data_IF_877224842897
#
_entry.id   IF_877224842897
#
_cell.length_a   1.000
_cell.length_b   1.000
_cell.length_c   1.000
_cell.angle_alpha   90.00
_cell.angle_beta   90.00
_cell.angle_gamma   90.00
#
_symmetry.space_group_name_H-M   'P 1'
#
loop_
_entity.id
_entity.type
_entity.pdbx_description
1 polymer ?
#
# COMPACT_ATOMS: atom_id res chain seq x y z
N UNK A 1 -8.13 -28.00 5.94
CA UNK A 1 -6.46 -27.36 5.39
C UNK A 1 -6.13 -26.78 4.36
N UNK A 2 -5.96 -25.29 4.01
CA UNK A 2 -5.96 -24.62 2.86
C UNK A 2 -4.93 -25.13 1.71
N UNK A 3 -5.24 -25.60 0.65
CA UNK A 3 -4.48 -25.76 -0.52
C UNK A 3 -4.24 -24.67 -0.90
N UNK A 4 -2.87 -24.24 -1.07
CA UNK A 4 -2.22 -23.03 -1.94
C UNK A 4 -2.13 -23.67 -3.45
N UNK A 5 -2.10 -22.79 -4.34
CA UNK A 5 -1.76 -23.08 -5.14
C UNK A 5 -1.48 -22.17 -6.05
N UNK A 6 -1.08 -21.03 -5.54
CA UNK A 6 -0.28 -20.16 -5.85
C UNK A 6 0.55 -19.42 -5.07
N UNK A 7 1.80 -18.81 -4.95
CA UNK A 7 1.92 -18.00 -3.80
C UNK A 7 3.61 -17.18 -4.90
N UNK A 8 3.80 -15.91 -4.84
CA UNK A 8 4.63 -15.13 -5.40
C UNK A 8 4.86 -13.87 -4.56
N UNK A 9 6.33 -13.16 -4.84
CA UNK A 9 6.29 -11.71 -4.02
C UNK A 9 5.51 -11.32 -4.65
N UNK A 10 4.92 -9.95 -4.09
CA UNK A 10 4.38 -8.77 -4.60
C UNK A 10 5.39 -7.37 -3.85
N UNK A 11 4.72 -6.05 -4.33
CA UNK A 11 4.82 -5.08 -3.92
C UNK A 11 6.40 -4.79 -4.81
N UNK A 12 7.11 -3.77 -4.03
CA UNK A 12 8.37 -3.56 -4.55
C UNK A 12 9.26 -4.44 -5.17
N UNK A 13 9.48 -5.17 -4.66
CA UNK A 13 10.06 -7.04 -4.81
C UNK A 13 9.19 -7.27 -5.86
N UNK A 14 8.44 -7.33 -6.44
CA UNK A 14 7.76 -7.70 -7.65
C UNK A 14 8.10 -6.65 -8.71
N UNK A 15 8.29 -5.31 -8.60
CA UNK A 15 8.19 -4.48 -9.39
C UNK A 15 9.82 -3.80 -9.55
N UNK A 16 10.37 -4.87 -8.84
CA UNK A 16 12.05 -3.96 -8.64
C UNK A 16 12.48 -3.42 -8.53
N UNK A 17 11.59 -2.54 -7.52
CA UNK A 17 11.95 -0.75 -6.75
C UNK A 17 12.20 -1.05 -5.64
N UNK A 18 12.13 -2.10 -4.63
CA UNK A 18 13.04 -2.13 -3.48
C UNK A 18 14.54 -1.88 -3.13
N UNK A 19 14.64 -1.81 -1.86
CA UNK A 19 16.17 -0.82 -1.15
C UNK A 19 16.14 -2.32 -0.28
N UNK A 20 17.09 -1.70 0.53
CA UNK A 20 17.57 -2.44 2.12
C UNK A 20 16.97 -2.57 3.02
N UNK A 21 15.56 -1.62 3.16
CA UNK A 21 14.95 -1.18 4.07
C UNK A 21 13.00 -2.09 3.50
N UNK A 22 13.26 -2.31 2.48
CA UNK A 22 12.39 -2.86 2.11
C UNK A 22 11.80 -4.29 2.71
N UNK A 23 10.07 -4.44 3.19
CA UNK A 23 9.58 -5.41 3.75
C UNK A 23 9.15 -5.80 2.70
N UNK A 24 8.71 -7.30 3.06
CA UNK A 24 8.62 -8.46 1.94
C UNK A 24 7.05 -9.00 1.90
N UNK A 25 6.40 -8.68 0.87
CA UNK A 25 4.72 -8.91 0.70
C UNK A 25 5.10 -10.11 -0.37
N UNK A 26 3.71 -10.74 0.27
CA UNK A 26 3.34 -12.27 -0.48
C UNK A 26 2.07 -12.16 -1.17
N UNK A 27 1.84 -12.48 -2.48
CA UNK A 27 0.76 -12.61 -2.64
C UNK A 27 0.06 -14.01 -2.98
N UNK A 28 -0.99 -14.75 -3.19
CA UNK A 28 -1.06 -16.44 -3.25
C UNK A 28 -2.56 -16.44 -3.15
N UNK A 29 -2.70 -17.58 -3.89
CA UNK A 29 -4.31 -18.06 -4.26
C UNK A 29 -4.18 -19.28 -3.83
N UNK A 30 -5.49 -19.87 -2.69
CA UNK A 30 -5.79 -21.11 -2.23
C UNK A 30 -7.43 -21.69 -2.78
N UNK A 31 -7.13 -22.77 -2.78
CA UNK A 31 -8.66 -23.95 -2.88
C UNK A 31 -9.12 -23.82 -1.52
N UNK A 32 -10.09 -23.13 -1.18
CA UNK A 32 -11.32 -23.99 -0.33
C UNK A 32 -11.44 -25.29 -0.08
N UNK A 33 -11.72 -25.93 1.10
CA UNK A 33 -11.45 -27.31 1.01
C UNK A 33 -13.25 -27.76 0.61
N UNK A 34 -13.16 -28.63 0.33
CA UNK A 34 -14.01 -29.68 -0.53
C UNK A 34 -15.25 -29.53 0.38
N UNK A 35 -15.00 -29.67 1.70
CA UNK A 35 -15.98 -29.71 2.72
C UNK A 35 -17.24 -28.20 2.79
N UNK A 36 -15.77 -27.28 3.07
CA UNK A 36 -16.28 -25.70 2.97
C UNK A 36 -17.21 -25.42 1.90
N UNK A 37 -16.62 -26.16 0.56
CA UNK A 37 -17.40 -25.28 -0.70
C UNK A 37 -18.92 -26.13 -0.49
N UNK A 38 -19.03 -27.37 0.26
CA UNK A 38 -20.55 -27.84 0.26
C UNK A 38 -21.16 -27.83 1.17
N UNK A 39 -20.69 -26.60 2.30
CA UNK A 39 -21.27 -26.21 3.23
C UNK A 39 -21.15 -24.57 3.07
N UNK A 40 -21.17 -23.87 2.04
CA UNK A 40 -21.06 -23.24 1.09
C UNK A 40 -20.36 -22.03 2.40
N UNK A 41 -19.27 -22.20 3.39
CA UNK A 41 -18.68 -21.63 3.67
C UNK A 41 -17.59 -20.99 2.85
N UNK A 42 -17.50 -19.86 2.65
CA UNK A 42 -16.80 -18.75 1.87
C UNK A 42 -15.82 -18.47 2.38
N UNK A 43 -14.51 -18.46 2.85
CA UNK A 43 -13.33 -17.80 2.82
C UNK A 43 -13.04 -16.77 2.15
N UNK A 44 -13.04 -15.38 1.99
CA UNK A 44 -12.51 -14.92 1.06
C UNK A 44 -10.87 -14.77 0.54
N UNK A 45 -10.68 -14.07 1.78
CA UNK A 45 -8.86 -14.29 1.95
C UNK A 45 -8.05 -14.09 3.10
N UNK A 46 -7.45 -14.58 3.36
CA UNK A 46 -6.71 -14.12 4.99
C UNK A 46 -5.20 -13.94 4.52
N UNK A 47 -4.55 -13.64 5.92
CA UNK A 47 -3.68 -12.96 5.93
C UNK A 47 -2.48 -13.21 7.16
N UNK A 48 -1.41 -13.78 6.69
CA UNK A 48 0.03 -14.04 7.79
C UNK A 48 0.72 -13.04 7.69
N UNK A 49 0.68 -12.46 9.37
CA UNK A 49 1.69 -12.04 9.10
C UNK A 49 2.83 -12.00 10.19
N UNK A 50 4.16 -11.75 10.20
CA UNK A 50 5.58 -11.94 10.90
C UNK A 50 5.87 -10.23 11.45
N UNK A 51 5.96 -9.94 12.52
CA UNK A 51 5.91 -8.69 13.04
C UNK A 51 6.67 -8.63 13.69
N UNK A 52 7.96 -7.92 13.93
CA UNK A 52 9.02 -8.25 14.32
C UNK A 52 9.06 -6.78 15.70
N UNK A 53 8.38 -5.64 15.06
CA UNK A 53 8.73 -5.07 16.06
C UNK A 53 7.10 -4.34 16.42
N UNK A 54 6.57 -3.80 17.83
CA UNK A 54 4.86 -4.06 18.55
C UNK A 54 4.86 -2.10 17.83
N UNK A 55 4.68 -2.07 17.13
CA UNK A 55 3.94 -0.87 16.68
C UNK A 55 4.65 0.28 16.10
N UNK A 56 6.00 -0.21 14.87
CA UNK A 56 6.96 0.53 14.72
C UNK A 56 6.33 0.56 12.77
N UNK A 57 7.01 1.42 12.04
CA UNK A 57 7.40 1.08 10.99
C UNK A 57 7.78 -0.31 10.20
N UNK A 58 7.52 -0.77 9.13
CA UNK A 58 7.59 -2.17 8.87
C UNK A 58 8.93 -1.96 8.70
N UNK A 59 9.91 -3.63 9.18
CA UNK A 59 11.55 -3.42 8.74
C UNK A 59 11.31 -4.35 8.11
N UNK A 60 12.95 -4.32 7.49
CA UNK A 60 13.23 -5.23 6.37
C UNK A 60 13.15 -7.49 6.91
N UNK A 61 12.44 -7.03 8.04
CA UNK A 61 12.13 -8.40 8.72
C UNK A 61 10.87 -8.45 8.42
N UNK A 62 9.98 -8.08 8.87
CA UNK A 62 8.91 -7.74 8.55
C UNK A 62 8.08 -8.85 7.30
N UNK A 63 7.32 -9.98 7.60
CA UNK A 63 6.74 -10.46 6.30
C UNK A 63 5.10 -10.32 6.57
N UNK A 64 4.90 -10.36 5.10
CA UNK A 64 3.52 -10.15 4.69
C UNK A 64 2.76 -10.63 3.91
N UNK A 65 2.28 -11.54 4.50
CA UNK A 65 1.53 -12.58 3.03
C UNK A 65 -0.13 -12.30 3.11
N UNK A 66 -0.94 -12.43 1.68
CA UNK A 66 -1.92 -12.45 1.78
C UNK A 66 -2.95 -13.31 0.92
N UNK A 67 -3.51 -13.90 0.60
CA UNK A 67 -4.38 -15.34 0.66
C UNK A 67 -5.88 -15.23 0.08
N UNK A 68 -6.06 -15.27 -1.41
CA UNK A 68 -7.27 -15.07 -1.76
C UNK A 68 -7.75 -16.05 -2.10
N UNK A 69 -9.04 -16.75 -1.52
CA UNK A 69 -9.84 -18.20 -2.30
C UNK A 69 -9.68 -18.03 -4.14
N UNK A 70 -10.12 -19.15 -4.54
CA UNK A 70 -9.49 -19.35 -6.30
C UNK A 70 -10.93 -18.34 -6.67
N UNK A 71 -12.05 -18.38 -5.87
CA UNK A 71 -13.00 -18.15 -6.57
C UNK A 71 -13.51 -16.42 -6.35
N UNK A 72 -12.61 -15.79 -5.11
CA UNK A 72 -12.63 -14.47 -4.77
C UNK A 72 -11.87 -13.82 -5.82
N UNK A 73 -10.65 -14.13 -5.65
CA UNK A 73 -9.51 -13.78 -6.87
C UNK A 73 -10.10 -14.07 -8.23
N UNK A 74 -10.88 -14.59 -9.10
CA UNK A 74 -11.92 -14.45 -10.11
C UNK A 74 -12.67 -13.31 -9.95
N UNK A 75 -13.61 -13.26 -9.51
CA UNK A 75 -14.21 -12.28 -8.86
C UNK A 75 -13.53 -10.80 -9.12
N UNK A 76 -12.16 -10.66 -8.78
CA UNK A 76 -11.08 -9.32 -8.60
C UNK A 76 -10.65 -9.14 -9.59
N UNK A 77 -10.38 -10.49 -10.45
CA UNK A 77 -9.61 -10.45 -11.78
C UNK A 77 -10.85 -9.84 -13.10
N UNK A 78 -12.20 -10.37 -12.56
CA UNK A 78 -13.14 -9.85 -13.55
C UNK A 78 -13.73 -8.43 -13.57
N UNK A 79 -13.58 -7.75 -12.29
CA UNK A 79 -14.12 -6.43 -12.18
C UNK A 79 -12.58 -5.86 -12.00
N UNK A 80 -11.19 -6.19 -12.68
CA UNK A 80 -10.10 -5.33 -13.23
C UNK A 80 -9.37 -4.73 -11.56
N UNK A 81 -9.38 -5.69 -10.58
CA UNK A 81 -8.95 -4.98 -9.44
C UNK A 81 -7.53 -4.98 -9.65
N UNK A 82 -6.51 -3.98 -9.32
CA UNK A 82 -4.96 -3.82 -9.51
C UNK A 82 -3.94 -4.95 -8.96
N UNK A 83 -4.60 -5.35 -7.88
CA UNK A 83 -4.15 -6.35 -7.07
C UNK A 83 -4.18 -7.82 -7.68
N UNK A 84 -4.96 -8.05 -8.58
CA UNK A 84 -5.62 -9.46 -9.38
C UNK A 84 -5.12 -9.24 -10.65
N UNK A 85 -4.90 -8.48 -11.12
CA UNK A 85 -3.84 -7.60 -12.83
C UNK A 85 -2.67 -8.09 -11.95
N UNK A 86 -2.11 -7.71 -11.25
CA UNK A 86 -0.97 -7.13 -10.87
C UNK A 86 -0.66 -8.98 -10.91
N UNK A 87 -1.07 -9.69 -10.01
CA UNK A 87 -1.17 -11.49 -9.43
C UNK A 87 -0.85 -11.94 -10.74
N UNK A 88 -1.96 -11.50 -11.80
CA UNK A 88 -2.23 -12.33 -13.23
C UNK A 88 -0.78 -12.22 -14.30
N UNK A 89 -0.03 -10.69 -14.30
CA UNK A 89 0.79 -9.89 -14.61
C UNK A 89 2.74 -10.69 -14.44
N UNK A 90 2.37 -11.15 -12.55
CA UNK A 90 3.61 -11.47 -11.85
C UNK A 90 4.40 -12.38 -12.79
N UNK A 91 5.58 -12.03 -13.08
CA UNK A 91 6.98 -12.67 -13.71
C UNK A 91 6.98 -14.04 -13.01
N UNK A 92 7.57 -15.07 -13.63
CA UNK A 92 7.53 -16.30 -13.34
C UNK A 92 8.65 -16.54 -12.48
N UNK A 93 9.92 -15.14 -12.50
CA UNK A 93 11.20 -15.32 -11.75
C UNK A 93 9.96 -15.00 -9.83
N UNK A 94 9.09 -13.99 -10.09
CA UNK A 94 8.92 -13.61 -8.80
C UNK A 94 8.03 -14.83 -7.98
N UNK A 95 7.38 -16.33 -8.86
CA UNK A 95 6.89 -17.11 -8.14
C UNK A 95 7.72 -18.03 -7.24
N UNK A 96 6.62 -18.28 -6.27
CA UNK A 96 7.52 -18.96 -5.39
C UNK A 96 7.31 -20.41 -5.12
N UNK A 97 5.75 -20.54 -5.65
CA UNK A 97 4.86 -22.04 -5.49
C UNK A 97 3.54 -21.60 -7.19
N UNK A 98 3.86 -22.18 -7.72
CA UNK A 98 2.76 -22.46 -8.90
C UNK A 98 2.56 -23.98 -8.72
N UNK A 99 0.99 -24.25 -9.29
CA UNK A 99 -0.01 -25.63 -9.53
C UNK A 99 -0.60 -25.32 -10.78
N UNK A 100 -0.39 -26.77 -11.53
CA UNK A 100 -1.19 -26.96 -12.84
C UNK A 100 -1.96 -26.15 -12.92
N UNK A 101 -2.87 -26.06 -11.70
CA UNK A 101 -3.73 -24.88 -12.36
C UNK A 101 -3.73 -23.68 -12.21
N UNK A 102 -2.94 -23.23 -11.49
CA UNK A 102 -2.38 -22.23 -11.77
C UNK A 102 -1.73 -21.87 -13.03
N UNK A 103 -1.16 -22.15 -13.50
CA UNK A 103 -0.47 -22.41 -14.90
C UNK A 103 -1.54 -21.93 -16.30
N UNK A 104 -2.35 -22.99 -15.90
CA UNK A 104 -3.35 -22.86 -16.89
C UNK A 104 -4.68 -21.68 -17.27
N UNK A 105 -4.21 -20.91 -15.81
CA UNK A 105 -5.00 -19.59 -15.63
C UNK A 105 -4.04 -18.48 -16.30
N UNK A 106 -2.82 -18.79 -15.61
CA UNK A 106 -1.79 -17.65 -16.17
C UNK A 106 -1.42 -17.86 -17.94
N UNK A 107 -1.61 -19.05 -18.40
CA UNK A 107 -1.65 -18.78 -19.79
C UNK A 107 -2.51 -18.38 -20.65
N UNK A 108 -3.63 -18.24 -20.07
CA UNK A 108 -5.29 -17.68 -20.47
C UNK A 108 -5.42 -16.75 -19.73
N UNK A 109 -4.76 -15.35 -19.26
CA UNK A 109 -4.92 -14.30 -18.52
C UNK A 109 -4.92 -13.07 -19.22
N UNK A 110 -4.95 -13.24 -20.25
CA UNK A 110 -4.97 -12.18 -21.18
C UNK A 110 -6.73 -12.34 -21.78
N UNK A 111 -7.33 -13.38 -21.31
CA UNK A 111 -8.60 -13.35 -21.19
C UNK A 111 -9.45 -12.56 -20.45
N UNK A 112 -8.28 -12.10 -19.14
CA UNK A 112 -9.04 -11.22 -17.73
C UNK A 112 -9.38 -10.09 -18.14
N UNK A 113 -8.39 -9.36 -19.35
CA UNK A 113 -8.06 -8.43 -19.59
C UNK A 113 -9.17 -7.83 -20.25
N UNK A 114 -9.84 -6.09 -19.56
CA UNK A 114 -10.83 -5.78 -20.20
C UNK A 114 -11.12 -4.54 -20.44
N UNK A 115 -12.20 -3.82 -21.25
CA UNK A 115 -11.73 -1.87 -21.17
C UNK A 115 -12.38 -1.56 -19.96
N UNK A 116 -13.06 -2.55 -19.06
CA UNK A 116 -13.45 -1.98 -18.11
C UNK A 116 -12.05 -1.80 -16.90
N UNK A 117 -11.83 -0.42 -16.96
CA UNK A 117 -11.22 -0.20 -16.24
C UNK A 117 -10.87 0.78 -15.00
N UNK A 118 -12.38 0.66 -14.58
CA UNK A 118 -12.97 1.72 -13.42
C UNK A 118 -12.23 1.25 -12.18
N UNK A 119 -11.63 0.29 -11.73
CA UNK A 119 -11.09 -0.43 -10.54
C UNK A 119 -9.69 0.29 -10.38
N UNK A 120 -8.79 0.25 -11.65
CA UNK A 120 -7.52 0.99 -11.89
C UNK A 120 -7.89 2.90 -11.76
N UNK A 121 -8.65 3.39 -12.66
CA UNK A 121 -9.04 4.93 -12.57
C UNK A 121 -9.05 5.25 -11.24
N UNK A 122 -10.13 4.30 -10.22
CA UNK A 122 -10.39 4.99 -9.00
C UNK A 122 -9.53 4.50 -8.00
N UNK A 123 -7.98 3.50 -8.30
CA UNK A 123 -6.94 3.64 -7.61
C UNK A 123 -6.02 4.92 -7.91
N UNK A 124 -6.23 4.81 -9.14
CA UNK A 124 -5.40 5.94 -9.57
C UNK A 124 -5.27 7.46 -8.92
N UNK A 125 -6.72 7.58 -9.12
CA UNK A 125 -7.47 8.78 -8.17
C UNK A 125 -7.08 9.29 -6.86
N UNK A 126 -7.04 7.88 -6.20
CA UNK A 126 -6.52 7.67 -4.73
C UNK A 126 -5.16 7.74 -4.37
N UNK A 127 -4.37 7.31 -5.13
CA UNK A 127 -3.22 7.46 -5.44
C UNK A 127 -2.35 9.13 -5.30
N UNK A 128 -3.02 9.67 -6.26
CA UNK A 128 -2.78 11.16 -6.64
C UNK A 128 -3.18 11.95 -5.80
N UNK A 129 -4.51 12.16 -5.00
CA UNK A 129 -5.33 12.71 -3.92
C UNK A 129 -4.15 12.34 -2.41
N UNK A 130 -3.63 11.28 -2.32
CA UNK A 130 -3.34 10.74 -1.38
C UNK A 130 -1.61 11.44 -1.09
N UNK A 131 -1.02 11.38 -2.46
CA UNK A 131 0.19 11.59 -2.73
C UNK A 131 0.34 13.48 -3.01
N UNK A 132 -0.59 13.75 -3.74
CA UNK A 132 -0.52 15.38 -3.59
C UNK A 132 -0.77 16.16 -1.96
N UNK A 133 -1.57 15.30 -0.93
CA UNK A 133 -1.70 16.13 0.48
C UNK A 133 -0.41 15.61 0.90
N UNK A 134 0.44 14.81 0.83
CA UNK A 134 2.06 14.41 1.32
C UNK A 134 2.69 15.08 0.47
N UNK A 135 2.48 15.72 -0.46
CA UNK A 135 3.53 16.33 -1.30
C UNK A 135 3.41 18.14 -0.47
N UNK A 136 2.21 18.49 -0.68
CA UNK A 136 1.78 19.31 0.04
C UNK A 136 2.60 19.75 1.51
N UNK A 137 1.93 18.37 1.99
CA UNK A 137 2.78 18.80 3.62
C UNK A 137 4.57 18.76 3.56
N UNK A 138 5.11 18.16 3.01
CA UNK A 138 6.32 17.86 2.55
C UNK A 138 6.74 19.33 2.28
N UNK A 139 6.54 19.63 1.07
CA UNK A 139 6.79 21.41 1.03
C UNK A 139 6.67 22.54 2.00
N UNK A 140 5.14 22.80 2.94
CA UNK A 140 5.09 22.88 4.20
C UNK A 140 6.46 22.68 4.58
N UNK A 141 6.91 21.74 5.28
CA UNK A 141 8.23 21.08 6.09
C UNK A 141 9.65 22.34 5.43
N UNK A 142 9.69 22.01 4.31
CA UNK A 142 10.45 22.61 3.67
C UNK A 142 11.30 23.65 3.80
N UNK A 143 9.72 24.42 3.78
CA UNK A 143 9.16 26.06 3.65
C UNK A 143 10.06 26.37 5.28
N UNK A 144 9.33 25.52 6.15
CA UNK A 144 9.76 25.88 7.78
C UNK A 144 11.34 25.67 7.94
N UNK A 145 11.74 24.33 7.78
CA UNK A 145 13.03 24.64 7.88
C UNK A 145 13.98 25.74 6.76
N UNK A 146 13.93 25.63 5.87
CA UNK A 146 14.51 26.71 5.03
C UNK A 146 14.23 28.31 5.45
N UNK A 147 13.21 28.81 6.95
CA UNK A 147 12.55 30.00 7.45
C UNK A 147 13.64 30.08 8.60
N UNK A 148 13.55 28.65 8.97
CA UNK A 148 14.44 28.18 10.80
C UNK A 148 15.45 28.33 10.31
N UNK A 149 16.41 27.94 9.20
CA UNK A 149 18.31 28.43 8.74
C UNK A 149 18.46 29.68 9.04
N UNK A 150 17.18 30.76 8.57
CA UNK A 150 18.05 31.99 8.45
C UNK A 150 18.29 32.88 9.32
N UNK A 151 17.83 31.97 10.76
CA UNK A 151 18.10 32.87 12.20
C UNK A 151 19.09 31.79 13.14
N UNK A 152 19.65 32.62 13.80
CA UNK A 152 20.94 31.84 14.81
C UNK A 152 20.18 30.93 15.66
N UNK A 153 20.29 29.94 15.77
CA UNK A 153 19.70 29.18 17.03
C UNK A 153 19.88 29.14 18.33
N UNK A 154 20.08 30.57 18.75
CA UNK A 154 19.90 31.31 20.09
C UNK A 154 18.60 32.36 19.94
N UNK A 155 17.94 32.30 18.71
CA UNK A 155 16.80 33.39 19.08
C UNK A 155 15.41 32.52 19.44
N UNK A 156 14.77 33.38 19.69
CA UNK A 156 13.35 32.40 20.22
C UNK A 156 12.32 32.42 19.03
N UNK A 157 12.23 31.12 18.49
CA UNK A 157 10.92 31.01 17.58
C UNK A 157 9.67 32.05 17.76
N UNK A 158 9.70 32.79 18.90
CA UNK A 158 7.98 33.17 19.00
C UNK A 158 8.59 34.77 18.23
N UNK A 159 9.70 35.29 18.16
CA UNK A 159 9.70 36.78 17.15
C UNK A 159 9.37 36.51 15.61
N UNK A 160 8.98 35.00 15.31
CA UNK A 160 9.08 35.25 13.98
C UNK A 160 7.27 34.44 13.63
N UNK A 161 6.10 34.77 14.68
CA UNK A 161 5.07 34.61 14.82
C UNK A 161 4.16 34.88 13.47
N UNK A 162 4.84 35.60 12.51
CA UNK A 162 3.93 36.11 11.16
C UNK A 162 4.11 35.30 9.88
N UNK A 163 5.34 34.77 9.97
CA UNK A 163 5.84 33.59 9.04
C UNK A 163 4.72 32.39 9.37
N UNK A 164 4.18 31.97 10.69
CA UNK A 164 3.54 31.07 10.34
C UNK A 164 2.40 31.28 10.46
N UNK A 165 1.94 32.26 10.84
CA UNK A 165 0.58 32.74 10.47
C UNK A 165 0.55 32.88 8.56
N UNK A 166 1.07 33.55 8.52
CA UNK A 166 1.19 33.54 6.52
C UNK A 166 1.02 32.07 5.89
N UNK A 167 2.08 31.30 6.49
CA UNK A 167 1.92 29.93 5.80
C UNK A 167 0.73 29.20 6.43
N UNK A 168 -0.36 29.10 7.18
CA UNK A 168 -1.32 28.80 7.74
C UNK A 168 -2.54 29.61 6.83
N UNK A 169 -2.40 30.53 6.37
CA UNK A 169 -3.32 31.53 5.67
C UNK A 169 -2.89 30.50 3.99
N UNK A 170 -1.39 30.61 3.70
CA UNK A 170 -1.51 29.73 2.25
C UNK A 170 -2.03 28.37 2.53
N UNK A 171 -2.24 27.38 3.48
CA UNK A 171 -2.25 25.95 3.41
C UNK A 171 -3.42 25.61 4.73
N UNK A 172 -4.58 26.58 4.81
CA UNK A 172 -5.57 26.34 5.67
C UNK A 172 -6.32 24.86 6.03
N UNK A 173 -6.10 24.04 5.16
CA UNK A 173 -6.33 22.34 5.72
C UNK A 173 -4.74 21.45 5.84
N UNK A 174 -3.78 22.04 5.70
CA UNK A 174 -3.19 20.88 5.96
C UNK A 174 -2.09 21.84 7.31
N UNK A 175 -2.30 23.37 7.42
CA UNK A 175 -1.42 23.73 8.54
C UNK A 175 -1.86 24.31 9.62
N UNK A 176 -1.67 23.92 10.72
CA UNK A 176 -2.84 24.92 11.73
C UNK A 176 -1.50 25.38 12.76
N UNK A 177 -1.74 26.81 13.11
CA UNK A 177 -0.78 27.26 14.30
C UNK A 177 -1.54 27.33 15.49
N UNK A 178 -1.27 26.59 16.50
CA UNK A 178 -1.88 26.67 18.16
C UNK A 178 -0.59 27.18 19.08
N UNK A 179 -1.37 28.38 19.25
CA UNK A 179 -0.78 29.00 20.88
C UNK A 179 -1.04 29.16 21.72
N UNK A 180 -0.63 28.51 22.44
CA UNK A 180 -0.22 28.01 23.80
C UNK A 180 0.60 29.37 25.07
N UNK A 181 -0.57 30.25 25.40
CA UNK A 181 -0.03 30.85 26.79
C UNK A 181 -0.05 30.14 27.83
N UNK A 182 1.10 29.92 28.82
CA UNK A 182 1.07 29.77 30.15
C UNK A 182 0.29 31.00 30.62
N UNK A 183 -0.90 30.63 31.49
CA UNK A 183 -1.15 31.72 32.97
C UNK A 183 -0.40 31.40 33.83
N UNK A 184 0.41 32.69 33.76
CA UNK A 184 1.08 33.16 35.23
C UNK A 184 0.47 32.87 36.57
#
# INVERSE_FOLDING_TARGET
>A
MRNIIFKTLFGSRMYGTFNYNSDTDYKGIFFISKSDMLLARYEKSFSESIKNSNNIKNTAEDIDAEYFSLQYFGNLAFNGETVAIDMLCAPRSSWLRSSFAWEKIYEDRNKFLSKNIISFVNYSQKQAAKYGIKGSRLNICNEIINELNKYDKRNKIISNLNFFDDLNSKYPDEFIVIKKYNED
#
